data_IF_176934532838
#
_entry.id   IF_176934532838
#
_cell.length_a   1.000
_cell.length_b   1.000
_cell.length_c   1.000
_cell.angle_alpha   90.00
_cell.angle_beta   90.00
_cell.angle_gamma   90.00
#
_symmetry.space_group_name_H-M   'P 1'
#
loop_
_entity.id
_entity.type
_entity.pdbx_description
1 polymer ?
#
# COMPACT_ATOMS: atom_id res chain seq x y z
N UNK A 1 48.70 5.63 -3.72
CA UNK A 1 47.42 6.38 -4.50
C UNK A 1 46.67 5.97 -5.13
N UNK A 2 45.28 5.49 -4.64
CA UNK A 2 44.39 4.76 -4.69
C UNK A 2 43.52 5.97 -5.41
N UNK A 3 43.52 6.31 -6.70
CA UNK A 3 42.25 7.49 -7.41
C UNK A 3 41.15 7.58 -7.20
N UNK A 4 40.24 7.83 -5.80
CA UNK A 4 38.71 8.02 -5.93
C UNK A 4 38.33 8.26 -7.56
N UNK A 5 37.58 7.37 -7.85
CA UNK A 5 36.55 7.52 -8.99
C UNK A 5 35.39 8.02 -8.72
N UNK A 6 35.17 9.12 -8.63
CA UNK A 6 34.14 9.86 -9.12
C UNK A 6 32.85 9.45 -8.80
N UNK A 7 32.30 8.30 -8.73
CA UNK A 7 31.11 7.84 -8.96
C UNK A 7 29.50 8.42 -9.10
N UNK A 8 30.06 9.59 -10.11
CA UNK A 8 28.48 10.39 -10.62
C UNK A 8 27.36 9.30 -11.24
N UNK A 9 26.54 9.08 -9.94
CA UNK A 9 24.97 8.29 -9.67
C UNK A 9 24.56 8.66 -11.08
N UNK A 10 24.18 8.43 -12.00
CA UNK A 10 23.27 8.49 -12.70
C UNK A 10 21.94 8.66 -12.50
N UNK A 11 21.38 10.04 -11.90
CA UNK A 11 19.63 10.02 -11.56
C UNK A 11 19.09 9.97 -12.56
N UNK A 12 17.93 8.50 -12.95
CA UNK A 12 16.89 8.77 -13.65
C UNK A 12 15.65 10.08 -13.58
N UNK A 13 15.16 10.54 -14.42
CA UNK A 13 13.92 10.85 -14.28
C UNK A 13 12.99 10.62 -14.43
N UNK A 14 11.80 10.46 -13.30
CA UNK A 14 10.97 9.64 -13.15
C UNK A 14 9.60 10.72 -13.18
N UNK A 15 8.38 10.42 -13.68
CA UNK A 15 7.21 11.40 -13.79
C UNK A 15 5.85 10.42 -13.02
N UNK A 16 5.23 10.44 -12.31
CA UNK A 16 4.08 9.45 -11.95
C UNK A 16 2.82 10.33 -11.00
N UNK A 17 1.99 9.87 -11.46
CA UNK A 17 0.81 9.96 -9.97
C UNK A 17 0.79 9.37 -8.91
N UNK A 18 0.87 10.31 -7.58
CA UNK A 18 0.66 9.98 -6.78
C UNK A 18 -0.54 10.68 -5.42
N UNK A 19 -1.66 9.69 -5.38
CA UNK A 19 -2.29 9.89 -4.55
C UNK A 19 -3.37 11.08 -5.34
N UNK A 20 -3.31 10.87 -6.90
CA UNK A 20 -3.86 11.82 -7.60
C UNK A 20 -3.38 13.14 -8.04
N UNK A 21 -1.89 13.74 -7.92
CA UNK A 21 -1.03 14.29 -7.43
C UNK A 21 0.08 14.14 -8.67
N UNK A 22 0.39 14.81 -9.81
CA UNK A 22 1.39 14.72 -10.46
C UNK A 22 2.71 14.69 -10.01
N UNK A 23 3.46 13.59 -10.08
CA UNK A 23 4.98 13.90 -9.29
C UNK A 23 6.02 13.82 -10.53
N UNK A 24 7.24 14.69 -10.49
CA UNK A 24 8.29 14.62 -11.21
C UNK A 24 9.53 14.89 -10.37
N UNK A 25 10.68 13.70 -10.07
CA UNK A 25 11.43 13.61 -9.62
C UNK A 25 12.39 13.03 -10.15
N UNK A 26 13.78 13.40 -9.76
CA UNK A 26 15.10 12.80 -10.05
C UNK A 26 15.49 11.76 -9.01
N UNK A 27 15.93 10.82 -8.97
CA UNK A 27 16.09 9.85 -8.35
C UNK A 27 17.15 8.88 -8.80
N UNK A 28 18.22 8.32 -7.53
CA UNK A 28 18.97 7.06 -8.05
C UNK A 28 18.18 5.79 -8.65
N UNK A 29 18.46 5.32 -9.96
CA UNK A 29 17.50 3.97 -10.17
C UNK A 29 17.43 2.67 -9.56
N UNK A 30 18.11 2.78 -8.21
CA UNK A 30 18.16 1.71 -7.54
C UNK A 30 17.31 1.99 -6.24
N UNK A 31 16.48 3.11 -6.11
CA UNK A 31 15.55 3.75 -5.36
C UNK A 31 14.51 2.71 -5.07
N UNK A 32 14.22 2.37 -3.88
CA UNK A 32 13.03 1.14 -3.70
C UNK A 32 11.92 1.93 -3.60
N UNK A 33 10.66 1.74 -4.48
CA UNK A 33 9.22 2.88 -4.04
C UNK A 33 8.99 3.42 -2.59
N UNK A 34 9.20 2.09 -1.51
CA UNK A 34 8.50 2.72 -0.28
C UNK A 34 10.17 4.06 0.13
N UNK A 35 11.05 3.79 -0.44
CA UNK A 35 11.99 4.63 -0.10
C UNK A 35 11.56 6.36 -0.60
N UNK A 36 11.12 6.32 -1.64
CA UNK A 36 10.79 7.06 -2.55
C UNK A 36 9.29 8.00 -2.00
N UNK A 37 8.24 7.05 -1.51
CA UNK A 37 7.07 7.55 -0.93
C UNK A 37 7.35 8.02 0.41
N UNK A 38 8.35 7.26 1.14
CA UNK A 38 8.63 7.84 2.72
C UNK A 38 9.56 8.67 3.02
N UNK A 39 10.53 8.93 1.98
CA UNK A 39 11.40 9.80 2.39
C UNK A 39 11.52 11.48 1.36
N UNK A 40 11.23 10.85 0.07
CA UNK A 40 11.05 12.28 -1.18
C UNK A 40 9.81 12.12 -0.75
N UNK A 41 8.56 11.99 -0.38
CA UNK A 41 7.11 12.41 -1.02
C UNK A 41 6.87 12.95 0.66
N UNK A 42 7.34 12.11 1.39
CA UNK A 42 6.94 12.34 3.20
C UNK A 42 5.80 11.35 3.56
N UNK A 43 5.09 10.18 2.69
CA UNK A 43 3.95 9.61 2.83
C UNK A 43 4.70 8.77 4.03
N UNK A 44 4.63 8.99 4.91
CA UNK A 44 5.05 7.59 5.85
C UNK A 44 3.86 6.59 6.52
N UNK A 45 2.73 6.86 5.79
CA UNK A 45 1.61 5.85 6.04
C UNK A 45 1.96 4.47 5.42
N UNK A 46 2.85 4.37 4.63
CA UNK A 46 3.19 3.52 3.72
C UNK A 46 5.06 2.23 4.80
N UNK A 47 4.26 1.31 5.58
CA UNK A 47 5.18 0.98 6.41
C UNK A 47 5.93 0.12 5.88
N UNK A 48 7.20 -0.46 6.51
CA UNK A 48 8.30 -1.02 6.34
C UNK A 48 9.23 -1.46 7.88
N UNK A 49 8.05 -3.40 7.38
CA UNK A 49 7.98 -4.34 8.78
C UNK A 49 9.15 -5.23 8.54
N UNK A 50 9.56 -5.61 7.13
CA UNK A 50 10.56 -6.10 6.85
C UNK A 50 11.60 -6.13 5.64
N UNK A 51 12.53 -6.89 5.46
CA UNK A 51 13.20 -6.68 4.23
C UNK A 51 13.10 -7.47 3.30
N UNK A 52 12.35 -8.81 3.49
CA UNK A 52 12.33 -9.86 2.27
C UNK A 52 10.91 -10.24 2.12
N UNK A 53 10.29 -8.84 2.01
CA UNK A 53 9.18 -8.85 1.01
C UNK A 53 7.79 -9.71 1.34
N UNK A 54 7.96 -9.84 3.07
CA UNK A 54 6.72 -10.84 3.12
C UNK A 54 5.33 -10.59 3.98
N UNK A 55 5.76 -9.33 4.96
CA UNK A 55 5.10 -8.98 5.55
C UNK A 55 3.60 -8.22 5.42
N UNK A 56 4.18 -7.32 3.96
CA UNK A 56 3.01 -6.43 3.29
C UNK A 56 2.47 -5.37 3.81
N UNK A 57 3.43 -4.89 4.99
CA UNK A 57 3.15 -3.62 5.34
C UNK A 57 3.42 -2.42 4.39
N UNK A 58 4.26 -2.73 3.44
CA UNK A 58 4.86 -1.88 2.49
C UNK A 58 3.46 -2.05 1.41
N UNK A 59 2.35 -2.17 1.24
CA UNK A 59 1.82 -2.43 0.13
C UNK A 59 0.83 -1.42 -0.18
N UNK A 60 1.63 -0.99 -1.24
CA UNK A 60 0.12 -0.04 -2.24
C UNK A 60 -0.74 -0.26 -3.48
N UNK A 61 -1.03 0.15 -4.06
CA UNK A 61 -1.69 0.26 -5.27
C UNK A 61 -0.86 0.80 -6.34
N UNK A 62 -0.30 0.32 -7.55
CA UNK A 62 0.15 0.61 -8.70
C UNK A 62 -1.23 0.08 -9.49
N UNK A 63 -1.59 1.22 -10.41
CA UNK A 63 -2.62 0.91 -11.53
C UNK A 63 -3.67 0.08 -10.79
N UNK A 64 -3.89 0.47 -9.77
CA UNK A 64 -5.49 -0.51 -9.02
C UNK A 64 -4.48 -1.55 -8.49
N UNK A 65 -3.61 -2.24 -8.74
CA UNK A 65 -3.41 -3.62 -8.27
C UNK A 65 -2.04 -3.35 -7.13
N UNK A 66 -2.60 -3.93 -5.93
CA UNK A 66 -1.40 -4.54 -4.88
C UNK A 66 -0.18 -4.88 -5.17
N UNK A 67 0.61 -4.06 -4.62
CA UNK A 67 2.38 -4.18 -4.81
C UNK A 67 3.20 -3.97 -3.99
N UNK A 68 4.13 -4.68 -3.35
CA UNK A 68 5.05 -4.65 -2.01
C UNK A 68 5.76 -3.64 -2.62
N UNK A 69 5.91 -1.92 -2.39
CA UNK A 69 6.39 -1.44 -2.50
C UNK A 69 8.35 -1.42 -2.54
N UNK A 70 8.25 -2.32 -1.33
CA UNK A 70 10.21 -2.33 -0.95
C UNK A 70 10.83 -3.64 -1.78
N UNK A 71 10.37 -4.29 -2.50
CA UNK A 71 10.97 -4.82 -3.57
C UNK A 71 10.30 -3.66 -5.15
N UNK A 72 9.80 -3.06 -5.88
CA UNK A 72 9.66 -2.26 -6.35
C UNK A 72 10.59 -0.87 -6.40
N UNK A 73 11.18 -0.86 -7.85
CA UNK A 73 11.80 0.11 -8.10
C UNK A 73 10.82 1.32 -8.29
N UNK A 74 11.64 2.59 -7.83
CA UNK A 74 10.67 3.95 -8.01
C UNK A 74 10.91 4.27 -9.61
N UNK A 75 11.75 3.90 -10.42
CA UNK A 75 11.49 3.88 -11.69
C UNK A 75 10.83 3.02 -12.12
N UNK A 76 10.52 2.03 -12.18
CA UNK A 76 9.40 0.59 -12.28
C UNK A 76 7.89 1.54 -12.23
N UNK A 77 7.69 2.62 -11.79
CA UNK A 77 6.53 3.73 -11.49
C UNK A 77 5.99 4.15 -12.14
N UNK A 78 7.35 4.69 -13.00
CA UNK A 78 7.37 5.79 -14.10
C UNK A 78 6.64 5.80 -15.12
N UNK A 79 5.49 6.72 -15.43
CA UNK A 79 4.33 6.70 -15.85
C UNK A 79 3.02 6.23 -15.59
N UNK A 80 2.74 5.68 -14.28
CA UNK A 80 2.22 4.78 -13.46
C UNK A 80 1.34 5.51 -12.68
N UNK A 81 0.16 4.81 -11.95
CA UNK A 81 -0.31 5.83 -11.02
C UNK A 81 0.16 4.68 -9.57
N UNK A 82 0.35 5.47 -8.56
CA UNK A 82 0.68 4.83 -7.09
C UNK A 82 -0.34 5.54 -6.32
N UNK A 83 -0.85 4.43 -5.21
CA UNK A 83 -2.07 5.11 -4.37
C UNK A 83 -1.49 4.24 -2.90
N UNK A 84 -1.35 5.70 -1.73
CA UNK A 84 -1.02 4.78 -0.63
C UNK A 84 -1.95 4.80 0.00
N UNK A 85 -1.76 4.68 1.11
CA UNK A 85 -3.06 4.70 2.45
C UNK A 85 -3.67 6.37 2.57
N UNK A 86 -2.74 7.22 2.63
CA UNK A 86 -2.76 8.63 2.33
C UNK A 86 -3.98 9.18 1.67
N UNK A 87 -3.69 8.35 0.36
CA UNK A 87 -4.87 8.83 -0.77
C UNK A 87 -6.21 7.70 -0.98
N UNK A 88 -6.52 6.95 0.42
CA UNK A 88 -7.83 6.09 0.30
C UNK A 88 -8.70 7.27 0.99
N UNK A 89 -8.74 7.95 1.70
CA UNK A 89 -9.25 9.19 2.07
C UNK A 89 -8.99 10.44 1.55
N UNK A 90 -9.71 11.26 1.36
CA UNK A 90 -9.17 12.38 0.90
C UNK A 90 -9.06 13.81 2.19
N UNK A 91 -8.42 14.48 2.34
CA UNK A 91 -8.27 15.22 3.23
C UNK A 91 -9.25 15.94 3.81
N UNK A 92 -9.84 15.42 5.22
CA UNK A 92 -10.88 16.10 5.57
C UNK A 92 -12.35 15.50 5.09
N UNK A 93 -12.17 14.72 4.30
CA UNK A 93 -13.31 14.02 3.81
C UNK A 93 -13.64 12.56 4.78
N UNK A 94 -14.87 12.15 5.26
CA UNK A 94 -15.30 11.09 5.62
C UNK A 94 -14.40 9.81 5.28
N UNK A 95 -14.27 9.08 6.44
CA UNK A 95 -13.02 7.46 6.21
C UNK A 95 -13.45 6.82 4.72
N UNK A 96 -12.79 6.19 4.29
CA UNK A 96 -13.30 4.88 3.27
C UNK A 96 -13.75 4.13 3.79
N UNK A 97 -15.01 3.30 3.53
CA UNK A 97 -15.96 2.22 3.37
C UNK A 97 -14.86 0.96 4.87
N UNK A 98 -13.66 0.98 3.86
CA UNK A 98 -12.88 -0.42 4.37
C UNK A 98 -12.25 0.21 5.86
N UNK A 99 -11.45 1.38 5.85
CA UNK A 99 -11.07 1.85 7.51
C UNK A 99 -12.64 2.23 8.36
N UNK A 100 -13.46 2.81 7.78
CA UNK A 100 -14.85 2.25 8.74
C UNK A 100 -14.58 0.93 8.96
N UNK A 101 -14.75 0.27 8.41
CA UNK A 101 -15.04 -0.86 8.76
C UNK A 101 -13.99 -1.93 10.05
N UNK A 102 -13.10 -1.55 9.21
CA UNK A 102 -11.39 -1.80 10.36
C UNK A 102 -11.96 -1.21 12.16
N UNK A 103 -12.63 0.02 11.92
CA UNK A 103 -12.26 0.46 13.24
C UNK A 103 -13.74 0.16 13.85
N UNK A 104 -15.05 -0.55 12.99
CA UNK A 104 -16.30 -0.89 13.66
C UNK A 104 -16.07 -2.09 14.45
N UNK A 105 -15.63 -2.74 13.17
CA UNK A 105 -15.00 -4.52 13.87
C UNK A 105 -13.97 -4.85 14.52
N UNK A 106 -13.16 -3.40 14.89
CA UNK A 106 -11.91 -3.81 15.54
C UNK A 106 -10.70 -4.54 15.04
N UNK A 107 -10.99 -4.45 13.55
CA UNK A 107 -9.76 -4.90 12.62
C UNK A 107 -8.08 -4.68 13.38
N UNK A 108 -7.70 -4.09 14.09
CA UNK A 108 -6.50 -3.43 14.07
C UNK A 108 -6.81 -3.11 15.90
N UNK A 109 -5.96 -2.96 16.25
CA UNK A 109 -4.87 -2.80 17.55
C UNK A 109 -3.86 -2.15 17.48
N UNK A 110 -2.53 -2.54 17.25
CA UNK A 110 -0.73 -1.75 16.91
C UNK A 110 -1.61 -0.50 16.12
N UNK A 111 -2.13 -0.88 14.86
CA UNK A 111 -1.95 0.10 13.71
C UNK A 111 -0.72 -0.12 12.50
N UNK A 112 0.20 -1.08 13.11
CA UNK A 112 1.27 -1.12 12.05
C UNK A 112 0.85 -2.11 10.58
N UNK A 113 0.30 -3.09 10.88
CA UNK A 113 0.24 -3.78 9.76
C UNK A 113 -1.57 -3.05 8.80
N UNK A 114 -1.77 -2.38 9.29
CA UNK A 114 -3.18 -1.74 8.75
C UNK A 114 -3.39 -1.20 7.07
N UNK A 115 -2.39 -0.13 7.40
CA UNK A 115 -2.25 0.29 5.58
C UNK A 115 -2.34 -0.69 5.10
N UNK A 116 -0.93 -1.07 4.84
CA UNK A 116 -1.09 -2.74 3.73
C UNK A 116 -2.29 -3.59 3.98
N UNK A 117 -2.76 -4.22 5.19
CA UNK A 117 -4.58 -4.81 5.15
C UNK A 117 -5.15 -3.70 4.36
N UNK A 118 -5.83 -2.70 4.60
CA UNK A 118 -6.67 -1.47 3.87
C UNK A 118 -5.97 -1.45 2.22
N UNK A 119 -5.10 -1.56 1.56
CA UNK A 119 -4.57 -1.36 0.43
C UNK A 119 -4.98 -2.89 -0.61
N UNK A 120 -4.50 -3.70 0.15
CA UNK A 120 -4.66 -5.17 0.12
C UNK A 120 -6.48 -5.16 -0.09
N UNK A 121 -6.67 -5.40 0.74
CA UNK A 121 -8.55 -5.54 1.01
C UNK A 121 -9.30 -4.56 -0.15
N UNK A 122 -8.95 -3.48 -0.05
CA UNK A 122 -9.43 -2.58 -0.89
C UNK A 122 -9.31 -3.17 -2.85
N UNK A 123 -7.85 -3.98 -3.17
CA UNK A 123 -7.77 -4.81 -4.37
C UNK A 123 -8.38 -5.84 -4.16
N UNK A 124 -8.80 -6.48 -3.43
CA UNK A 124 -9.69 -7.42 -3.57
C UNK A 124 -10.90 -7.31 -4.02
N UNK A 125 -11.35 -6.43 -3.24
CA UNK A 125 -12.92 -5.85 -3.79
C UNK A 125 -12.93 -5.28 -4.97
N UNK A 126 -12.06 -4.87 -5.33
CA UNK A 126 -12.01 -4.57 -7.09
C UNK A 126 -11.78 -5.73 -7.85
N UNK A 127 -11.19 -6.42 -7.69
CA UNK A 127 -11.08 -7.54 -8.41
C UNK A 127 -12.26 -8.96 -7.83
N UNK A 128 -12.91 -8.53 -7.15
CA UNK A 128 -13.89 -9.43 -6.55
C UNK A 128 -15.03 -8.88 -6.06
N UNK A 129 -16.07 -8.78 -5.87
CA UNK A 129 -16.95 -7.94 -5.47
C UNK A 129 -17.56 -8.63 -4.06
N UNK A 130 -17.29 -9.64 -4.16
CA UNK A 130 -18.20 -11.06 -3.24
C UNK A 130 -17.62 -11.71 -3.06
N UNK A 131 -16.30 -11.34 -2.30
CA UNK A 131 -15.59 -12.88 -2.31
C UNK A 131 -15.99 -13.57 -0.66
N UNK A 132 -15.47 -14.78 -1.01
CA UNK A 132 -15.90 -15.78 -0.09
C UNK A 132 -14.99 -15.72 1.31
N UNK A 133 -14.93 -16.55 2.67
CA UNK A 133 -13.92 -15.92 3.68
C UNK A 133 -12.76 -16.64 3.29
N UNK A 134 -13.03 -17.52 2.06
CA UNK A 134 -11.50 -18.02 2.18
C UNK A 134 -10.57 -17.30 0.90
N UNK A 135 -11.30 -16.42 0.42
CA UNK A 135 -10.74 -15.17 -0.79
C UNK A 135 -10.13 -15.00 -0.10
N UNK A 136 -10.97 -13.80 1.02
CA UNK A 136 -10.23 -13.03 1.95
C UNK A 136 -9.04 -13.41 2.85
N UNK A 137 -8.91 -14.81 3.20
CA UNK A 137 -7.72 -15.35 3.66
C UNK A 137 -6.83 -15.47 2.99
N UNK A 138 -6.71 -15.63 1.75
CA UNK A 138 -6.26 -16.05 0.81
C UNK A 138 -5.29 -14.63 0.38
N UNK A 139 -6.64 -13.64 0.46
CA UNK A 139 -5.97 -12.48 -0.34
C UNK A 139 -4.57 -11.60 0.73
N UNK A 140 -4.83 -12.19 1.95
CA UNK A 140 -4.89 -11.25 2.97
C UNK A 140 -3.05 -12.25 3.64
N UNK A 141 -2.94 -12.82 3.42
CA UNK A 141 -1.91 -14.52 3.58
C UNK A 141 -0.21 -13.60 3.08
N UNK A 142 -0.37 -12.64 1.88
CA UNK A 142 0.68 -11.87 2.41
C UNK A 142 1.12 -10.48 3.15
N UNK A 143 0.01 -10.19 4.20
CA UNK A 143 0.01 -9.23 5.30
C UNK A 143 -0.28 -9.80 6.45
N UNK A 144 1.04 -9.42 7.28
CA UNK A 144 1.31 -9.86 8.67
C UNK A 144 0.42 -8.71 9.45
N UNK A 145 0.26 -9.40 10.57
CA UNK A 145 -0.62 -8.79 11.68
C UNK A 145 -0.32 -9.68 12.77
N UNK A 146 0.56 -9.59 13.70
CA UNK A 146 0.82 -10.12 15.16
C UNK A 146 -0.40 -9.61 16.31
N UNK A 147 -1.04 -8.58 16.16
CA UNK A 147 -1.87 -8.20 17.27
C UNK A 147 -3.51 -9.01 17.25
N UNK A 148 -4.00 -9.23 16.11
CA UNK A 148 -5.92 -9.27 15.65
C UNK A 148 -5.90 -10.63 15.71
N UNK A 149 -5.01 -11.82 15.37
CA UNK A 149 -6.00 -13.39 15.32
C UNK A 149 -6.76 -13.39 13.60
N UNK A 150 -6.54 -11.85 13.00
CA UNK A 150 -7.06 -11.64 11.56
C UNK A 150 -8.60 -12.03 11.40
N UNK A 151 -9.44 -12.49 12.43
CA UNK A 151 -10.70 -13.02 12.26
C UNK A 151 -11.98 -11.67 12.13
N UNK A 152 -10.81 -10.71 13.10
CA UNK A 152 -11.35 -8.97 13.06
C UNK A 152 -11.54 -8.08 11.37
N UNK A 153 -10.47 -8.60 11.36
CA UNK A 153 -10.19 -8.42 9.60
C UNK A 153 -10.90 -8.70 8.85
N UNK A 154 -11.04 -10.07 8.37
CA UNK A 154 -11.96 -10.78 7.80
C UNK A 154 -13.55 -10.54 7.64
N UNK A 155 -13.58 -10.10 9.20
CA UNK A 155 -15.11 -9.78 9.18
C UNK A 155 -15.11 -8.21 8.55
N UNK A 156 -14.56 -7.48 8.80
CA UNK A 156 -14.45 -6.33 8.36
C UNK A 156 -14.54 -6.00 6.65
N UNK A 157 -13.54 -7.01 6.11
CA UNK A 157 -13.33 -6.61 4.95
C UNK A 157 -14.86 -7.57 3.90
N UNK A 158 -15.29 -8.33 4.71
CA UNK A 158 -17.23 -9.10 4.22
C UNK A 158 -17.76 -8.18 4.60
N UNK A 159 -17.79 -7.07 5.90
CA UNK A 159 -19.08 -6.31 5.61
C UNK A 159 -18.91 -5.05 4.64
N UNK A 160 -17.87 -4.50 4.54
CA UNK A 160 -17.94 -4.09 3.25
C UNK A 160 -18.25 -4.47 2.07
N UNK A 161 -17.88 -5.44 1.69
CA UNK A 161 -18.34 -6.47 0.70
C UNK A 161 -19.91 -6.40 0.21
N UNK A 162 -20.71 -6.80 1.58
CA UNK A 162 -22.06 -7.00 1.54
C UNK A 162 -22.89 -5.57 1.44
N UNK A 163 -22.14 -4.48 1.71
CA UNK A 163 -22.98 -3.14 1.89
C UNK A 163 -22.82 -2.37 0.68
N UNK A 164 -21.83 -2.71 0.11
CA UNK A 164 -21.25 -2.26 -1.35
C UNK A 164 -22.25 -3.17 -2.47
N UNK A 165 -23.49 -4.04 -2.24
CA UNK A 165 -24.56 -4.75 -3.08
C UNK A 165 -25.72 -3.64 -3.35
N UNK A 166 -26.29 -3.29 -4.40
CA UNK A 166 -27.26 -2.62 -4.84
C UNK A 166 -28.45 -3.61 -4.05
N UNK A 167 -29.46 -2.90 -3.67
CA UNK A 167 -30.90 -3.26 -3.14
C UNK A 167 -31.58 -2.99 -4.03
#
# INVERSE_FOLDING_TARGET
MCGGADKRVLMAKISMIVNGNPVNANVDPRTLLVQFLRENLRLTGTHVGCDTSQCGACVVHLDGKAVKSCTTLAVMADGHEVRTIEGLAADGAPLHPMQEAFREHHGLQCGFCTPGMLISATALLRANPDPSEDDVRIALSGNLCRCTGYDAIVRAVRNVARAEEPV
#
